data_IF_586124891057
#
_entry.id   IF_586124891057
#
_cell.length_a   1.000
_cell.length_b   1.000
_cell.length_c   1.000
_cell.angle_alpha   90.00
_cell.angle_beta   90.00
_cell.angle_gamma   90.00
#
_symmetry.space_group_name_H-M   'P 1'
#
loop_
_entity.id
_entity.type
_entity.pdbx_description
1 polymer ?
#
# COMPACT_ATOMS: atom_id res chain seq x y z
N UNK A 1 2.42 9.40 30.64
CA UNK A 1 1.16 8.21 30.29
C UNK A 1 1.01 8.59 29.32
N UNK A 2 1.70 7.51 28.20
CA UNK A 2 1.98 7.60 26.55
C UNK A 2 0.60 6.23 25.94
N UNK A 3 -0.12 7.47 24.67
CA UNK A 3 -1.02 6.80 24.49
C UNK A 3 -0.77 6.15 23.38
N UNK A 4 -1.32 4.99 23.09
CA UNK A 4 -1.27 4.40 21.61
C UNK A 4 -2.13 4.37 20.58
N UNK A 5 -2.47 5.20 19.61
CA UNK A 5 -3.77 5.04 19.32
C UNK A 5 -3.34 3.64 17.97
N UNK A 6 -4.18 2.61 17.45
CA UNK A 6 -4.53 1.81 16.98
C UNK A 6 -4.82 1.78 15.49
N UNK A 7 -6.02 2.92 15.32
CA UNK A 7 -6.80 3.15 14.36
C UNK A 7 -6.58 5.03 13.96
N UNK A 8 -7.05 5.56 12.83
CA UNK A 8 -6.82 6.70 12.22
C UNK A 8 -6.05 7.58 12.42
N UNK A 9 -6.03 8.81 11.62
CA UNK A 9 -5.03 10.04 11.61
C UNK A 9 -3.86 9.40 12.76
N UNK A 10 -4.19 9.86 13.44
CA UNK A 10 -3.09 9.64 14.51
C UNK A 10 -2.31 8.38 15.00
N UNK A 11 -2.43 7.16 14.59
CA UNK A 11 -2.03 5.75 14.22
C UNK A 11 -1.03 6.36 13.27
N UNK A 12 -1.10 7.17 12.24
CA UNK A 12 0.17 7.06 10.85
C UNK A 12 1.11 8.12 11.27
N UNK A 13 2.15 7.36 10.84
CA UNK A 13 3.67 8.10 10.94
C UNK A 13 4.03 8.75 9.47
N UNK A 14 4.77 9.14 9.51
CA UNK A 14 4.97 10.30 7.94
C UNK A 14 5.42 8.96 7.03
N UNK A 15 4.76 8.67 5.98
CA UNK A 15 5.14 7.66 5.11
C UNK A 15 6.32 7.91 4.35
N UNK A 16 7.35 6.84 4.24
CA UNK A 16 8.92 7.28 3.79
C UNK A 16 9.05 6.48 2.58
N UNK A 17 8.36 5.52 2.23
CA UNK A 17 8.48 4.54 1.12
C UNK A 17 8.64 5.32 -0.30
N UNK A 18 8.21 6.15 -0.83
CA UNK A 18 8.25 6.45 -2.29
C UNK A 18 9.80 7.13 -1.96
N UNK A 19 10.14 7.55 -1.00
CA UNK A 19 11.48 8.67 -0.80
C UNK A 19 12.83 7.89 -0.42
N UNK A 20 12.34 6.78 -0.10
CA UNK A 20 13.32 5.42 0.15
C UNK A 20 13.78 4.97 -0.80
N UNK A 21 12.67 4.79 -1.84
CA UNK A 21 12.56 4.18 -2.70
C UNK A 21 13.65 5.09 -4.20
N UNK A 22 13.06 6.10 -4.41
CA UNK A 22 13.86 7.76 -5.07
C UNK A 22 15.12 7.42 -4.44
N UNK A 23 15.63 7.21 -2.99
CA UNK A 23 16.97 7.12 -2.95
C UNK A 23 17.77 6.03 -3.11
N UNK A 24 17.20 5.01 -3.16
CA UNK A 24 17.65 3.91 -3.51
C UNK A 24 18.33 3.78 -5.05
N UNK A 25 16.82 4.13 -5.69
CA UNK A 25 17.26 4.49 -7.24
C UNK A 25 18.29 5.32 -7.82
N UNK A 26 18.56 6.46 -7.14
CA UNK A 26 19.71 7.44 -7.54
C UNK A 26 20.81 6.50 -7.10
N UNK A 27 20.74 5.92 -5.89
CA UNK A 27 22.40 5.25 -5.70
C UNK A 27 22.10 3.85 -6.15
N UNK A 28 21.41 3.09 -6.79
CA UNK A 28 21.78 1.68 -7.64
C UNK A 28 20.53 1.53 -8.70
N UNK A 29 20.42 2.02 -9.49
CA UNK A 29 18.86 2.20 -10.14
C UNK A 29 19.71 1.93 -12.19
N UNK A 30 19.06 1.12 -12.51
CA UNK A 30 19.74 1.10 -13.83
C UNK A 30 19.03 1.26 -15.08
N UNK A 31 17.89 1.08 -14.30
CA UNK A 31 15.91 1.95 -15.47
C UNK A 31 15.89 2.63 -15.44
N UNK A 32 15.02 3.48 -16.18
CA UNK A 32 14.85 4.59 -15.91
C UNK A 32 13.30 4.52 -14.75
N UNK A 33 13.03 5.47 -13.89
CA UNK A 33 11.97 5.55 -12.81
C UNK A 33 10.98 5.01 -12.81
N UNK A 34 10.32 5.61 -14.46
CA UNK A 34 9.14 5.28 -14.91
C UNK A 34 8.63 3.89 -15.35
N UNK A 35 9.34 3.08 -15.52
CA UNK A 35 9.65 1.86 -16.30
C UNK A 35 9.16 1.24 -14.87
N UNK A 36 9.94 1.08 -13.98
CA UNK A 36 9.66 0.59 -12.89
C UNK A 36 8.24 0.32 -12.18
N UNK A 37 7.06 1.15 -12.55
CA UNK A 37 6.04 1.33 -11.96
C UNK A 37 5.12 0.70 -13.03
N UNK A 38 5.65 0.79 -14.60
CA UNK A 38 4.53 0.45 -15.53
C UNK A 38 3.46 -0.73 -15.19
N UNK A 39 4.37 -1.79 -14.84
CA UNK A 39 3.79 -3.36 -14.83
C UNK A 39 2.45 -3.00 -13.69
N UNK A 40 2.71 -2.61 -12.49
CA UNK A 40 2.17 -2.44 -11.39
C UNK A 40 0.91 -1.66 -11.81
N UNK A 41 0.57 -0.25 -12.08
CA UNK A 41 0.00 0.77 -12.78
C UNK A 41 -0.66 -0.50 -13.85
N UNK A 42 -0.33 -0.71 -14.71
CA UNK A 42 -1.32 -2.17 -15.84
C UNK A 42 -2.13 -2.67 -14.74
N UNK A 43 -1.58 -3.64 -14.04
CA UNK A 43 -2.21 -4.84 -13.07
C UNK A 43 -3.32 -4.07 -12.37
N UNK A 44 -3.11 -2.55 -11.84
CA UNK A 44 -4.18 -1.89 -11.28
C UNK A 44 -4.99 -1.40 -12.13
N UNK A 45 -4.86 -1.04 -13.16
CA UNK A 45 -6.26 -0.88 -14.19
C UNK A 45 -6.79 -2.16 -14.86
N UNK A 46 -6.14 -3.03 -15.20
CA UNK A 46 -6.41 -4.37 -15.38
C UNK A 46 -7.15 -5.09 -14.53
N UNK A 47 -6.65 -4.80 -13.32
CA UNK A 47 -7.54 -5.99 -12.37
C UNK A 47 -6.34 -7.38 -12.93
N UNK A 48 -6.59 -7.75 -11.25
CA UNK A 48 -6.36 -9.30 -11.35
C UNK A 48 -7.23 -10.05 -10.09
N UNK A 49 -6.98 -11.55 -10.67
CA UNK A 49 -7.49 -12.46 -9.97
C UNK A 49 -6.65 -12.46 -8.14
N UNK A 50 -7.59 -12.14 -7.29
CA UNK A 50 -7.52 -12.18 -6.29
C UNK A 50 -6.95 -13.82 -5.55
N UNK A 51 -5.39 -13.73 -4.68
CA UNK A 51 -5.10 -14.91 -4.41
C UNK A 51 -5.77 -15.33 -2.79
N UNK A 52 -5.41 -16.60 -2.59
CA UNK A 52 -6.07 -17.24 -1.34
C UNK A 52 -5.74 -16.23 -0.03
N UNK A 53 -4.32 -15.96 0.13
CA UNK A 53 -3.80 -14.74 0.91
C UNK A 53 -4.40 -13.71 1.34
N UNK A 54 -4.89 -12.83 0.14
CA UNK A 54 -5.48 -11.86 -0.15
C UNK A 54 -6.79 -11.64 -0.05
N UNK A 55 -7.63 -12.66 -0.48
CA UNK A 55 -8.93 -13.10 -0.04
C UNK A 55 -8.89 -13.32 1.53
N UNK A 56 -7.84 -14.39 2.10
CA UNK A 56 -8.40 -14.36 3.45
C UNK A 56 -8.18 -13.08 4.24
N UNK A 57 -7.32 -12.16 4.36
CA UNK A 57 -6.95 -10.81 4.80
C UNK A 57 -8.10 -9.91 4.58
N UNK A 58 -8.84 -9.88 3.40
CA UNK A 58 -10.25 -8.96 3.34
C UNK A 58 -11.26 -9.52 4.01
N UNK A 59 -11.64 -11.14 4.15
CA UNK A 59 -12.37 -11.73 4.76
C UNK A 59 -12.40 -11.55 6.41
N UNK A 60 -11.03 -11.46 6.77
CA UNK A 60 -10.76 -11.48 8.34
C UNK A 60 -11.04 -10.16 8.69
N UNK A 61 -10.64 -8.93 7.69
CA UNK A 61 -10.84 -7.51 8.12
C UNK A 61 -12.23 -7.07 7.33
N UNK A 62 -13.40 -7.81 7.13
CA UNK A 62 -14.61 -7.35 6.31
C UNK A 62 -15.56 -6.34 7.22
N UNK A 63 -15.30 -6.48 8.60
CA UNK A 63 -16.23 -5.48 9.20
C UNK A 63 -15.82 -3.90 9.37
N UNK A 64 -13.92 -4.00 9.64
CA UNK A 64 -13.67 -2.45 9.85
C UNK A 64 -13.45 -2.45 8.18
N UNK A 65 -12.97 -2.70 6.91
CA UNK A 65 -13.43 -2.41 5.94
C UNK A 65 -14.80 -2.19 5.72
N UNK A 66 -15.40 -2.47 5.86
CA UNK A 66 -17.10 -2.14 5.46
C UNK A 66 -17.39 -0.89 6.36
N UNK A 67 -16.86 -0.56 7.70
CA UNK A 67 -17.02 0.57 8.33
C UNK A 67 -16.51 1.79 7.76
N UNK A 68 -15.29 1.61 6.95
CA UNK A 68 -15.15 3.08 6.63
C UNK A 68 -15.79 3.39 5.20
N UNK A 69 -15.55 4.47 5.17
CA UNK A 69 -16.60 4.96 3.95
C UNK A 69 -15.54 4.93 2.62
N UNK A 70 -14.67 5.33 2.96
CA UNK A 70 -13.30 5.24 1.94
C UNK A 70 -12.62 4.22 0.78
N UNK A 71 -12.81 2.95 2.24
CA UNK A 71 -12.56 1.44 1.48
C UNK A 71 -13.61 0.93 1.05
N UNK A 72 -15.10 1.55 0.65
CA UNK A 72 -16.40 1.04 -0.20
C UNK A 72 -16.33 1.28 -1.68
#
# INVERSE_FOLDING_TARGET
MIIFYELGGLSIGIPGEIAGFWKAHKKYGKLPWSALFKPAIDMCNEGFTIKKALAFSILKNKEKLWADKSMR
#
